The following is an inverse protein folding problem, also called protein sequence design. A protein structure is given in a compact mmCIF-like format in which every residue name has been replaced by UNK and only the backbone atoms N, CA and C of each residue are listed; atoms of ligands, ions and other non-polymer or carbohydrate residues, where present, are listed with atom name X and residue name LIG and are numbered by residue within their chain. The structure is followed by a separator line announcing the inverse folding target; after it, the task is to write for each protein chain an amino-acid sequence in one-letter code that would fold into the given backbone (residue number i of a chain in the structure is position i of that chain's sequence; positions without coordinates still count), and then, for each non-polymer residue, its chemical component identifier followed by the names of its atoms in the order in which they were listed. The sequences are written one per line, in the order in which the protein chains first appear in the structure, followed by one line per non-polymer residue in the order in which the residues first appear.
data_IF_888372370358
#
_entry.id   IF_888372370358
#
_cell.length_a   1.000
_cell.length_b   1.000
_cell.length_c   1.000
_cell.angle_alpha   90.00
_cell.angle_beta   90.00
_cell.angle_gamma   90.00
#
_symmetry.space_group_name_H-M   'P 1'
#
loop_
_entity.id
_entity.type
_entity.pdbx_description
1 polymer ?
#
# COMPACT_ATOMS: atom_id res chain seq x y z
N UNK A 1 -0.19 -10.06 12.32
CA UNK A 1 -1.05 -9.79 11.46
C UNK A 1 -1.72 -10.11 9.98
N UNK A 2 -2.01 -11.03 9.39
CA UNK A 2 -2.02 -11.61 8.29
C UNK A 2 -3.07 -10.67 7.41
N UNK A 3 -2.21 -9.75 6.13
CA UNK A 3 -3.77 -8.98 5.26
C UNK A 3 -5.25 -9.68 4.77
N UNK A 4 -6.30 -9.73 5.13
CA UNK A 4 -7.08 -10.29 4.66
C UNK A 4 -7.83 -10.67 3.13
N UNK A 5 -7.88 -11.76 2.92
CA UNK A 5 -8.82 -11.63 1.33
C UNK A 5 -9.35 -10.50 0.68
N UNK A 6 -9.85 -9.76 1.62
CA UNK A 6 -10.40 -8.21 1.60
C UNK A 6 -9.39 -7.05 1.03
N UNK A 7 -8.41 -7.07 1.76
CA UNK A 7 -7.31 -6.27 1.54
C UNK A 7 -6.60 -6.51 -0.09
N UNK A 8 -7.16 -7.51 -0.42
CA UNK A 8 -6.75 -7.93 -2.01
C UNK A 8 -7.09 -6.58 -3.05
N UNK A 9 -7.62 -5.86 -3.04
CA UNK A 9 -7.88 -5.12 -3.83
C UNK A 9 -7.14 -3.71 -3.36
N UNK A 10 -7.20 -3.38 -2.15
CA UNK A 10 -5.82 -2.35 -1.69
C UNK A 10 -4.55 -2.73 -2.36
N UNK A 11 -4.17 -4.14 -1.97
CA UNK A 11 -2.94 -4.40 -2.47
C UNK A 11 -2.63 -4.04 -4.10
N UNK A 12 -3.77 -4.62 -4.73
CA UNK A 12 -4.17 -4.14 -6.34
C UNK A 12 -3.96 -2.88 -6.64
N UNK A 13 -4.94 -2.28 -6.01
CA UNK A 13 -4.53 -0.59 -6.28
C UNK A 13 -3.74 0.34 -5.71
N UNK A 14 -3.11 -0.44 -4.65
CA UNK A 14 -1.68 0.40 -4.22
C UNK A 14 -0.90 0.62 -5.19
N UNK A 15 -0.35 -1.13 -5.87
CA UNK A 15 0.61 -1.23 -6.64
C UNK A 15 0.41 -0.67 -7.79
N UNK A 16 -1.04 -0.68 -8.42
CA UNK A 16 -1.20 -0.22 -9.76
C UNK A 16 -1.12 1.11 -9.96
N UNK A 17 -1.07 1.96 -8.62
CA UNK A 17 -1.05 3.45 -8.75
C UNK A 17 0.82 4.12 -8.77
N UNK A 18 1.46 2.93 -8.09
CA UNK A 18 2.53 2.92 -8.05
C UNK A 18 3.61 2.61 -9.08
N UNK A 19 2.97 1.62 -9.77
CA UNK A 19 3.13 1.17 -11.21
C UNK A 19 2.86 2.19 -12.30
N UNK A 20 2.20 3.26 -12.13
CA UNK A 20 1.47 4.23 -13.04
C UNK A 20 2.27 5.70 -12.84
N UNK A 21 3.17 5.33 -11.38
CA UNK A 21 3.86 6.43 -10.87
C UNK A 21 5.18 6.62 -11.55
N UNK A 22 5.54 4.88 -11.39
CA UNK A 22 6.63 4.53 -11.83
C UNK A 22 7.38 4.92 -13.21
N UNK A 23 5.75 4.78 -14.10
CA UNK A 23 6.03 4.87 -15.83
C UNK A 23 5.95 6.41 -16.13
N UNK A 24 5.39 7.29 -14.94
CA UNK A 24 5.10 8.55 -15.57
C UNK A 24 6.34 9.49 -15.45
N UNK A 25 7.18 8.96 -14.34
CA UNK A 25 8.18 9.95 -13.50
C UNK A 25 9.51 9.02 -13.82
N UNK A 26 10.60 7.94 -13.53
CA UNK A 26 11.00 7.22 -13.84
C UNK A 26 11.67 6.94 -12.09
N UNK A 27 12.38 5.96 -12.29
CA UNK A 27 13.13 4.99 -11.36
C UNK A 27 12.64 5.75 -9.57
N UNK A 28 11.59 5.21 -9.20
CA UNK A 28 11.13 5.62 -7.41
C UNK A 28 12.54 4.76 -6.78
N UNK A 29 13.46 5.15 -6.13
CA UNK A 29 13.68 4.78 -5.17
C UNK A 29 12.98 4.17 -3.57
N UNK A 30 13.32 2.86 -3.35
CA UNK A 30 12.65 2.49 -2.16
C UNK A 30 12.29 3.53 -0.94
N UNK A 31 12.93 4.13 -0.93
CA UNK A 31 12.23 5.41 0.26
C UNK A 31 11.33 6.39 -0.12
N UNK A 32 11.28 6.33 -1.66
CA UNK A 32 9.92 7.09 -2.63
C UNK A 32 8.96 6.47 -2.99
N UNK A 33 9.13 5.62 -2.82
CA UNK A 33 7.90 4.02 -3.04
C UNK A 33 7.21 3.94 -1.61
N UNK A 34 7.75 3.77 -0.73
CA UNK A 34 7.59 3.90 0.64
C UNK A 34 6.90 4.92 1.02
N UNK A 35 7.53 6.29 0.43
CA UNK A 35 6.57 7.50 0.82
C UNK A 35 5.33 7.80 0.11
N UNK A 36 5.51 7.27 -1.02
CA UNK A 36 4.19 7.04 -1.83
C UNK A 36 3.08 6.41 -1.36
N UNK A 37 3.67 4.91 -1.06
CA UNK A 37 2.32 4.01 -0.38
C UNK A 37 1.65 4.82 0.31
N UNK A 38 2.90 5.42 1.65
CA UNK A 38 2.06 6.19 2.88
C UNK A 38 1.52 7.22 2.65
N UNK A 39 1.62 7.79 1.42
CA UNK A 39 0.84 8.85 1.20
C UNK A 39 -0.80 8.82 0.27
N UNK A 40 -0.20 7.53 -0.30
CA UNK A 40 -2.00 6.82 -0.91
C UNK A 40 -2.46 6.09 -0.43
N UNK A 41 -1.85 5.69 1.17
CA UNK A 41 -2.71 4.62 2.22
C UNK A 41 -3.29 6.18 2.81
N UNK A 42 -2.94 6.79 3.53
CA UNK A 42 -3.86 7.97 3.66
C UNK A 42 -4.85 8.63 3.47
N UNK A 43 -4.20 8.96 2.17
CA UNK A 43 -5.52 9.35 1.07
C UNK A 43 -6.87 8.70 1.07
N UNK A 44 -6.33 6.85 0.83
CA UNK A 44 -7.65 6.13 0.68
C UNK A 44 -8.17 6.01 2.16
N UNK A 45 -7.88 6.21 2.94
CA UNK A 45 -8.17 6.32 4.79
C UNK A 45 -9.04 7.36 4.80
N UNK A 46 -8.37 8.40 4.42
CA UNK A 46 -9.63 9.89 4.46
C UNK A 46 -10.72 10.07 3.75
N UNK A 47 -10.40 9.57 2.19
CA UNK A 47 -11.97 9.20 1.30
C UNK A 47 -12.76 7.80 1.42
N UNK A 48 -12.17 7.30 2.70
CA UNK A 48 -13.23 6.11 3.00
C UNK A 48 -13.04 5.10 1.65
N UNK A 49 -12.56 5.16 0.59
CA UNK A 49 -12.08 4.34 -0.24
C UNK A 49 -12.75 2.55 0.07
N UNK A 50 -12.06 2.08 0.87
CA UNK A 50 -12.10 0.58 1.09
C UNK A 50 -13.66 0.57 2.32
N UNK A 51 -13.86 -0.73 2.40
CA UNK A 51 -14.71 -1.23 3.10
C UNK A 51 -14.32 -0.78 4.67
N UNK A 52 -15.12 -0.56 5.98
CA UNK A 52 -14.43 -0.80 7.28
C UNK A 52 -13.68 -1.78 7.56
N UNK A 53 -14.01 -2.94 6.92
CA UNK A 53 -13.20 -4.39 6.94
C UNK A 53 -11.86 -4.13 7.02
N UNK A 54 -11.48 -3.10 5.75
CA UNK A 54 -10.14 -3.20 5.68
C UNK A 54 -9.67 -1.57 6.30
N UNK A 55 -9.59 -1.01 6.93
CA UNK A 55 -9.33 -0.10 7.72
C UNK A 55 -8.30 -0.01 8.52
N UNK A 56 -8.90 -1.06 9.67
CA UNK A 56 -7.42 -1.89 10.42
C UNK A 56 -5.79 -2.29 9.72
N UNK A 57 -6.47 -2.95 8.29
CA UNK A 57 -5.00 -3.19 7.68
C UNK A 57 -4.32 -2.21 7.28
N UNK A 58 -5.28 -0.97 6.60
CA UNK A 58 -4.47 0.48 6.08
C UNK A 58 -4.00 0.92 7.51
N UNK A 59 -4.57 1.10 8.57
CA UNK A 59 -3.69 1.88 9.84
C UNK A 59 -2.74 0.89 10.33
N UNK A 60 -2.55 -0.20 10.27
CA UNK A 60 -1.25 -0.84 10.52
C UNK A 60 -0.34 -0.71 9.58
N UNK A 61 -0.88 -1.06 8.11
CA UNK A 61 0.10 -0.48 7.32
C UNK A 61 1.02 1.15 7.03
N UNK A 62 -0.49 2.25 7.25
CA UNK A 62 0.53 3.52 7.64
C UNK A 62 0.88 3.21 8.70
N UNK A 63 0.94 2.90 9.89
CA UNK A 63 2.38 2.74 11.48
C UNK A 63 3.10 2.28 11.19
N UNK A 64 3.24 1.37 10.26
CA UNK A 64 4.47 0.80 10.03
C UNK A 64 5.56 1.59 8.61
N UNK A 65 4.90 2.16 7.62
CA UNK A 65 5.32 3.05 6.93
C UNK A 65 5.85 4.67 7.79
N UNK A 66 5.13 5.20 8.35
CA UNK A 66 5.28 6.14 9.26
C UNK A 66 6.44 5.83 10.21
N UNK A 67 6.72 4.60 11.18
CA UNK A 67 7.72 4.13 12.15
C UNK A 67 9.13 3.50 11.57
N UNK A 68 9.07 2.71 10.51
CA UNK A 68 10.20 2.08 9.74
C UNK A 68 10.52 2.98 8.69
N UNK A 69 9.67 4.22 8.56
CA UNK A 69 9.97 5.05 6.73
C UNK A 69 10.65 3.69 5.66
N UNK A 70 12.19 4.32 5.02
CA UNK A 70 12.43 3.73 4.16
C UNK A 70 12.78 2.05 4.66
N UNK A 71 12.67 1.60 5.66
CA UNK A 71 13.00 -0.01 5.93
C UNK A 71 11.24 -0.77 6.24
N UNK A 72 10.39 0.21 5.99
CA UNK A 72 8.80 -0.26 5.79
C UNK A 72 8.79 -1.06 5.01
N UNK A 73 9.54 -1.40 3.56
CA UNK A 73 9.40 -2.66 2.84
C UNK A 73 7.73 -2.63 2.19
N UNK A 74 6.97 -1.84 2.33
CA UNK A 74 5.37 -1.16 2.22
C UNK A 74 5.02 -2.22 1.14
N UNK A 75 5.81 -2.59 -0.26
CA UNK A 75 5.65 -2.79 -1.67
C UNK A 75 5.67 -4.54 -1.24
N UNK A 76 6.44 -5.23 -0.07
CA UNK A 76 6.66 -6.39 -0.13
C UNK A 76 5.40 -6.83 1.15
N UNK A 77 4.95 -5.92 1.88
CA UNK A 77 4.03 -6.65 2.60
C UNK A 77 2.45 -6.17 2.00
N UNK A 78 2.52 -5.62 0.85
CA UNK A 78 1.26 -5.49 0.18
C UNK A 78 1.55 -7.07 -1.02
N UNK A 79 2.67 -7.23 -1.38
CA UNK A 79 2.52 -8.61 -2.87
C UNK A 79 2.53 -9.78 -1.57
N UNK A 80 1.79 -10.10 -0.80
CA UNK A 80 1.38 -11.14 0.11
C UNK A 80 1.06 -11.97 -0.52
N UNK A 81 1.44 -13.23 -1.14
CA UNK A 81 0.66 -14.60 -1.59
C UNK A 81 -0.97 -14.46 -1.17
N UNK A 82 -1.64 -14.58 -1.80
CA UNK A 82 -3.23 -14.63 -1.75
C UNK A 82 -4.14 -13.83 -2.54
N UNK A 83 -3.78 -13.08 -3.02
CA UNK A 83 -4.37 -11.95 -3.89
C UNK A 83 -3.73 -12.55 -5.46
N UNK A 84 -4.56 -12.72 -6.20
CA UNK A 84 -5.10 -13.25 -7.40
C UNK A 84 -4.44 -12.18 -8.26
N UNK A 85 -3.43 -12.08 -9.27
CA UNK A 85 -3.76 -11.23 -9.95
C UNK A 85 -4.66 -11.25 -11.27
N UNK A 86 -5.38 -10.77 -11.79
CA UNK A 86 -6.28 -10.86 -12.95
C UNK A 86 -5.63 -12.04 -14.19
#
# INVERSE_FOLDING_TARGET
MTLTEKSGYLAWYSLEALALTRQDGGVLSVAQENLFLTRWLATALKQRRFSRDVTPDIEWLLKQGRQLGVSAKLTSKLNYPGVPAP
#
